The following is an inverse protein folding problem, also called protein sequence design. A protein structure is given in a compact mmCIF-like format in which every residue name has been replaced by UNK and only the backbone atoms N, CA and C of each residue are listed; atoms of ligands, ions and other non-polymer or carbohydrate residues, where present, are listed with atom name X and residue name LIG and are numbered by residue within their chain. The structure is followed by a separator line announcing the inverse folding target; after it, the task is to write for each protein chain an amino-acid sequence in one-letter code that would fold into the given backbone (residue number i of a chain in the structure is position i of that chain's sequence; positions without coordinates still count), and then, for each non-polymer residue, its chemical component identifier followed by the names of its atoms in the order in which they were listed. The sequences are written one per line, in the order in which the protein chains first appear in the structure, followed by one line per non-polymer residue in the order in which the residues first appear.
data_IF_851668885359
#
_entry.id   IF_851668885359
#
_cell.length_a   1.000
_cell.length_b   1.000
_cell.length_c   1.000
_cell.angle_alpha   90.00
_cell.angle_beta   90.00
_cell.angle_gamma   90.00
#
_symmetry.space_group_name_H-M   'P 1'
#
loop_
_entity.id
_entity.type
_entity.pdbx_description
1 polymer ?
#
# COMPACT_ATOMS: atom_id res chain seq x y z
N UNK A 1 -17.41 8.29 2.17
CA UNK A 1 -16.63 8.97 3.27
C UNK A 1 -15.27 8.62 2.94
N UNK A 2 -14.14 9.18 2.41
CA UNK A 2 -12.86 8.84 2.44
C UNK A 2 -12.34 8.49 4.02
N UNK A 3 -11.44 7.35 4.03
CA UNK A 3 -10.45 6.94 5.00
C UNK A 3 -9.67 8.05 5.45
N UNK A 4 -9.19 7.96 6.85
CA UNK A 4 -8.39 9.06 7.19
C UNK A 4 -7.13 8.66 6.37
N UNK A 5 -6.78 7.39 6.00
CA UNK A 5 -5.39 6.50 5.72
C UNK A 5 -5.27 7.44 3.98
N UNK A 6 -6.23 6.63 2.99
CA UNK A 6 -6.22 7.37 1.85
C UNK A 6 -5.73 9.15 1.85
N UNK A 7 -6.39 9.70 2.36
CA UNK A 7 -6.39 11.41 2.81
C UNK A 7 -4.54 11.80 3.54
N UNK A 8 -4.20 11.15 4.25
CA UNK A 8 -2.73 10.53 4.74
C UNK A 8 -1.75 10.89 3.28
N UNK A 9 -1.57 9.25 2.78
CA UNK A 9 -1.34 9.47 1.49
C UNK A 9 -1.66 10.44 0.61
N UNK A 10 -2.58 10.91 0.43
CA UNK A 10 -3.18 12.21 -0.44
C UNK A 10 -2.29 13.36 -0.33
N UNK A 11 -2.29 14.05 0.83
CA UNK A 11 -1.55 15.23 1.69
C UNK A 11 -0.27 14.82 1.97
N UNK A 12 0.30 13.28 1.61
CA UNK A 12 1.85 13.38 1.29
C UNK A 12 2.08 13.39 -0.21
N UNK A 13 1.19 13.94 -1.11
CA UNK A 13 1.01 14.06 -2.22
C UNK A 13 1.64 12.35 -2.92
N UNK A 14 1.36 11.22 -2.37
CA UNK A 14 1.64 9.87 -2.91
C UNK A 14 0.69 9.32 -3.92
N UNK A 15 -0.55 9.33 -3.39
CA UNK A 15 -1.32 9.20 -4.27
C UNK A 15 -2.40 10.22 -4.79
N UNK A 16 -3.00 10.14 -5.98
CA UNK A 16 -3.58 11.46 -6.44
C UNK A 16 -5.28 10.71 -6.71
N UNK A 17 -6.07 11.84 -7.26
CA UNK A 17 -7.88 11.38 -6.97
C UNK A 17 -8.19 10.69 -8.22
N UNK A 18 -7.43 9.83 -9.06
CA UNK A 18 -7.99 8.82 -9.77
C UNK A 18 -8.04 7.74 -9.24
N UNK A 19 -8.74 6.54 -9.73
CA UNK A 19 -8.81 5.38 -9.36
C UNK A 19 -7.80 4.48 -9.47
N UNK A 20 -7.28 4.72 -10.51
CA UNK A 20 -6.24 3.65 -10.68
C UNK A 20 -4.36 4.20 -10.47
N UNK A 21 -3.82 3.76 -10.08
CA UNK A 21 -1.95 4.06 -10.25
C UNK A 21 -2.00 4.35 -11.50
N UNK A 22 -1.28 5.67 -11.51
CA UNK A 22 0.12 5.43 -12.76
C UNK A 22 1.55 5.09 -12.05
N UNK A 23 2.60 5.20 -13.04
CA UNK A 23 3.50 4.49 -12.90
C UNK A 23 4.36 5.32 -11.76
N UNK A 24 4.13 6.90 -11.64
CA UNK A 24 5.06 7.51 -10.34
C UNK A 24 4.56 7.39 -9.28
N UNK A 25 3.08 6.98 -8.88
CA UNK A 25 2.57 6.41 -7.82
C UNK A 25 3.21 5.34 -7.18
N UNK A 26 2.88 4.06 -7.98
CA UNK A 26 4.12 3.09 -7.60
C UNK A 26 5.25 3.04 -7.69
N UNK A 27 5.92 4.07 -7.71
CA UNK A 27 7.45 3.92 -7.88
C UNK A 27 7.40 4.46 -6.26
N UNK A 28 6.62 5.88 -6.19
CA UNK A 28 6.83 6.33 -4.88
C UNK A 28 6.35 5.33 -3.67
N UNK A 29 5.62 4.56 -3.65
CA UNK A 29 5.28 3.29 -2.92
C UNK A 29 6.40 2.01 -2.46
N UNK A 30 7.44 2.19 -3.95
CA UNK A 30 8.40 1.16 -3.49
C UNK A 30 8.94 1.34 -1.99
N UNK A 31 9.45 0.22 -1.32
CA UNK A 31 10.29 0.08 -0.44
C UNK A 31 9.16 0.22 0.95
N UNK A 32 7.71 0.63 0.15
CA UNK A 32 6.62 1.01 1.42
C UNK A 32 6.34 -0.20 2.45
N UNK A 33 6.43 -0.31 3.95
CA UNK A 33 5.91 -1.09 4.73
C UNK A 33 4.72 -1.14 4.78
N UNK A 34 3.94 -2.15 4.56
CA UNK A 34 2.36 -2.26 4.49
C UNK A 34 2.00 -3.12 5.61
N UNK A 35 1.22 -3.01 6.28
CA UNK A 35 -0.23 -4.06 7.10
C UNK A 35 -1.57 -4.08 6.24
N UNK A 36 -1.79 -5.29 6.75
CA UNK A 36 -3.33 -5.39 5.95
C UNK A 36 -4.56 -4.76 7.12
N UNK A 37 -5.37 -4.03 7.04
CA UNK A 37 -6.31 -3.27 7.85
C UNK A 37 -6.85 -4.08 8.81
N UNK A 38 -7.12 -5.23 8.70
CA UNK A 38 -8.27 -6.33 8.98
C UNK A 38 -7.65 -6.50 10.13
N UNK A 39 -5.87 -6.63 10.11
CA UNK A 39 -4.87 -7.14 11.37
C UNK A 39 -4.81 -6.24 12.24
N UNK A 40 -4.72 -4.36 11.69
CA UNK A 40 -4.57 -3.23 12.59
C UNK A 40 -4.97 -3.07 13.71
N UNK A 41 -6.44 -3.78 13.79
CA UNK A 41 -6.86 -3.51 15.37
C UNK A 41 -6.73 -4.74 16.03
N UNK A 42 -5.86 -5.58 15.99
CA UNK A 42 -5.61 -6.24 17.43
C UNK A 42 -3.81 -6.08 18.10
N UNK A 43 -4.56 -6.37 19.51
CA UNK A 43 -3.23 -5.87 20.15
C UNK A 43 -2.01 -6.28 20.30
N UNK A 44 -1.65 -7.32 18.99
CA UNK A 44 -0.46 -8.07 18.64
C UNK A 44 -0.75 -7.97 16.98
N UNK A 45 -0.56 -7.25 16.02
CA UNK A 45 -0.99 -7.39 14.85
C UNK A 45 -0.29 -8.48 14.50
N UNK A 46 -0.74 -9.50 13.73
CA UNK A 46 -0.35 -10.85 13.03
C UNK A 46 1.04 -10.23 12.29
N UNK A 47 2.26 -10.83 12.15
CA UNK A 47 3.50 -10.40 11.54
C UNK A 47 3.30 -10.30 10.24
N UNK A 48 2.13 -10.57 9.43
CA UNK A 48 1.85 -10.50 7.98
C UNK A 48 2.05 -8.84 7.65
N UNK A 49 3.36 -8.48 7.61
CA UNK A 49 3.37 -7.12 7.10
C UNK A 49 3.97 -7.27 5.72
N UNK A 50 3.97 -6.66 4.56
CA UNK A 50 3.57 -6.75 3.02
C UNK A 50 5.25 -5.73 2.89
N UNK A 51 5.85 -5.52 1.91
CA UNK A 51 6.60 -4.62 1.75
C UNK A 51 6.76 -4.72 -0.24
N UNK A 52 6.10 -2.96 -0.81
CA UNK A 52 6.20 -2.85 -1.78
C UNK A 52 7.19 -3.12 -2.77
N UNK A 53 7.22 -4.34 -3.34
CA UNK A 53 8.75 -4.25 -3.88
C UNK A 53 8.78 -4.46 -5.66
N UNK A 54 7.79 -3.62 -5.98
CA UNK A 54 7.66 -4.11 -7.64
C UNK A 54 6.28 -3.08 -8.06
N UNK A 55 6.08 -2.60 -9.11
CA UNK A 55 5.11 -2.01 -10.15
C UNK A 55 5.08 -2.69 -11.73
N UNK A 56 3.84 -3.30 -11.69
CA UNK A 56 3.71 -3.93 -13.07
C UNK A 56 2.72 -3.41 -13.90
N UNK A 57 2.28 -3.20 -15.03
CA UNK A 57 1.62 -2.83 -15.95
C UNK A 57 0.91 -3.86 -16.43
N UNK A 58 -0.10 -4.21 -16.38
CA UNK A 58 -0.96 -5.53 -16.93
C UNK A 58 -2.46 -5.05 -17.78
N UNK A 59 -3.02 -5.52 -18.19
CA UNK A 59 -4.51 -4.91 -18.86
C UNK A 59 -4.37 -3.31 -19.50
N UNK A 60 -3.34 -2.47 -19.47
CA UNK A 60 -3.76 -1.40 -19.58
C UNK A 60 -3.77 -0.69 -18.18
N UNK A 61 -3.51 -1.43 -16.78
CA UNK A 61 -3.41 -1.17 -15.95
C UNK A 61 -2.31 -1.21 -14.99
N UNK A 62 -1.98 -0.69 -14.16
CA UNK A 62 -0.47 -0.32 -12.99
C UNK A 62 -1.05 -0.81 -11.71
N UNK A 63 -0.05 -1.85 -11.49
CA UNK A 63 -0.69 -2.38 -10.43
C UNK A 63 0.57 -2.83 -9.29
N UNK A 64 0.46 -2.30 -8.15
CA UNK A 64 1.72 -2.80 -7.22
C UNK A 64 2.22 -4.27 -6.87
N UNK A 65 3.44 -4.48 -6.55
CA UNK A 65 3.58 -6.23 -6.30
C UNK A 65 3.99 -5.42 -5.15
N UNK A 66 3.39 -6.62 -3.69
CA UNK A 66 3.74 -6.16 -2.37
C UNK A 66 4.31 -8.04 -2.15
N UNK A 67 5.19 -8.27 -1.48
CA UNK A 67 6.61 -9.11 -0.92
C UNK A 67 5.75 -8.91 0.72
N UNK A 68 4.90 -10.33 0.59
CA UNK A 68 4.97 -11.25 2.00
C UNK A 68 5.74 -12.41 2.27
N UNK A 69 5.67 -12.47 3.67
CA UNK A 69 6.17 -14.12 3.72
C UNK A 69 6.08 -15.21 3.34
N UNK A 70 4.46 -15.46 2.79
CA UNK A 70 4.10 -16.30 1.40
C UNK A 70 4.58 -16.62 0.28
N UNK A 71 5.01 -15.21 -0.19
CA UNK A 71 4.89 -15.32 -1.64
C UNK A 71 4.48 -13.59 -2.03
N UNK A 72 4.15 -13.28 -3.51
CA UNK A 72 4.18 -11.86 -3.99
C UNK A 72 2.73 -11.84 -4.27
N UNK A 73 2.04 -11.04 -4.21
CA UNK A 73 1.09 -10.81 -5.22
C UNK A 73 0.69 -8.96 -5.71
N UNK A 74 -0.36 -8.81 -6.21
CA UNK A 74 -0.37 -7.50 -7.10
C UNK A 74 -1.44 -7.30 -6.60
N UNK A 75 -1.97 -5.66 -6.46
CA UNK A 75 -3.17 -5.63 -6.04
C UNK A 75 -2.93 -4.01 -7.44
N UNK A 76 -4.31 -4.06 -7.36
CA UNK A 76 -5.29 -2.47 -8.29
C UNK A 76 -4.79 -1.36 -6.81
N UNK A 77 -5.01 -0.25 -7.60
CA UNK A 77 -5.01 1.02 -6.53
C UNK A 77 -5.92 1.17 -5.33
N UNK A 78 -7.46 0.50 -5.91
CA UNK A 78 -8.45 0.69 -4.91
C UNK A 78 -8.17 -0.52 -4.09
N UNK A 79 -8.01 -2.02 -4.79
CA UNK A 79 -7.76 -3.19 -3.63
C UNK A 79 -6.83 -2.84 -2.42
N UNK A 80 -5.32 -1.90 -2.96
CA UNK A 80 -4.21 -1.38 -2.01
C UNK A 80 -4.82 -0.39 -0.83
N UNK A 81 -5.49 0.67 -1.86
CA UNK A 81 -6.32 1.57 -0.70
C UNK A 81 -7.26 0.87 0.64
N UNK A 82 -8.14 0.04 -0.09
CA UNK A 82 -8.86 -0.77 0.69
C UNK A 82 -8.61 -1.84 1.71
N UNK A 83 -7.27 -2.48 1.06
CA UNK A 83 -6.73 -3.61 2.00
C UNK A 83 -5.91 -3.28 3.29
N UNK A 84 -4.70 -1.99 2.85
CA UNK A 84 -3.72 -1.82 3.72
C UNK A 84 -3.47 -0.71 3.95
N UNK A 85 -2.47 -0.30 4.86
CA UNK A 85 -2.53 0.76 5.29
C UNK A 85 -0.58 0.61 5.39
N UNK A 86 0.25 1.35 4.84
CA UNK A 86 1.52 1.99 5.01
C UNK A 86 2.20 2.28 6.44
N UNK A 87 2.92 1.50 6.68
CA UNK A 87 3.28 1.57 8.15
C UNK A 87 4.51 2.72 8.20
N UNK A 88 4.04 4.01 8.72
CA UNK A 88 5.25 5.15 8.94
C UNK A 88 5.74 4.40 10.70
N UNK A 89 7.53 3.83 10.53
CA UNK A 89 8.34 4.08 11.35
C UNK A 89 8.49 5.37 11.60
N UNK A 90 7.74 6.21 12.61
CA UNK A 90 8.07 7.21 13.66
C UNK A 90 8.10 7.21 14.78
N UNK A 91 9.50 6.23 15.10
CA UNK A 91 10.58 6.27 15.89
C UNK A 91 11.73 5.69 15.66
N UNK A 92 12.98 6.09 15.72
CA UNK A 92 14.16 6.44 15.64
C UNK A 92 14.43 4.89 16.68
N UNK A 93 15.47 3.68 16.46
CA UNK A 93 15.63 2.71 17.24
C UNK A 93 16.27 3.48 18.73
#
# INVERSE_FOLDING_TARGET
MTDPETLILKNKNILDSNDQFNLKEGFRLMDAVVIRKKDSNEKHPSLDFGVVSGVLGVNEEIEVVIKFLNGLSQFTKSEFIEQFKIYEHDEPL
#
